data_IF_762974894481
#
_entry.id   IF_762974894481
#
_cell.length_a   1.000
_cell.length_b   1.000
_cell.length_c   1.000
_cell.angle_alpha   90.00
_cell.angle_beta   90.00
_cell.angle_gamma   90.00
#
_symmetry.space_group_name_H-M   'P 1'
#
loop_
_entity.id
_entity.type
_entity.pdbx_description
1 polymer ?
#
# COMPACT_ATOMS: atom_id res chain seq x y z
N UNK A 1 -23.14 -41.69 -31.93
CA UNK A 1 -22.19 -41.30 -32.36
C UNK A 1 -21.23 -40.54 -31.79
N UNK A 2 -19.80 -40.77 -31.71
CA UNK A 2 -18.77 -40.27 -30.18
C UNK A 2 -19.10 -38.92 -29.74
N UNK A 3 -19.06 -39.52 -28.38
CA UNK A 3 -17.47 -39.47 -27.65
C UNK A 3 -16.78 -38.35 -27.68
N UNK A 4 -16.14 -37.61 -26.86
CA UNK A 4 -15.44 -37.05 -26.54
C UNK A 4 -15.00 -36.37 -24.88
N UNK A 5 -14.64 -37.44 -24.28
CA UNK A 5 -14.16 -37.28 -22.79
C UNK A 5 -12.61 -36.41 -22.73
N UNK A 6 -12.85 -34.62 -22.54
CA UNK A 6 -11.60 -34.55 -22.51
C UNK A 6 -10.71 -34.53 -21.44
N UNK A 7 -10.57 -35.54 -20.84
CA UNK A 7 -9.58 -35.55 -20.06
C UNK A 7 -7.88 -34.99 -19.69
N UNK A 8 -8.29 -33.54 -19.05
CA UNK A 8 -7.44 -32.56 -18.73
C UNK A 8 -6.55 -33.44 -17.09
N UNK A 9 -5.63 -33.98 -17.68
CA UNK A 9 -4.88 -34.31 -16.46
C UNK A 9 -3.55 -32.86 -16.12
N UNK A 10 -3.95 -32.25 -14.96
CA UNK A 10 -2.65 -31.30 -14.72
C UNK A 10 -2.23 -31.83 -13.49
N UNK A 11 -1.02 -31.72 -13.52
CA UNK A 11 0.48 -32.85 -12.72
C UNK A 11 0.09 -31.91 -11.27
N UNK A 12 0.27 -32.71 -10.29
CA UNK A 12 0.63 -32.69 -8.77
C UNK A 12 1.72 -32.14 -9.03
N UNK A 13 2.84 -30.73 -8.72
CA UNK A 13 3.88 -30.87 -8.34
C UNK A 13 3.85 -30.56 -6.71
N UNK A 14 3.93 -31.35 -6.24
CA UNK A 14 4.72 -31.03 -4.86
C UNK A 14 6.15 -30.63 -4.81
N UNK A 15 6.64 -29.38 -4.48
CA UNK A 15 7.48 -28.89 -4.15
C UNK A 15 7.79 -28.56 -2.50
N UNK A 16 8.94 -29.16 -2.23
CA UNK A 16 9.25 -29.59 -0.46
C UNK A 16 9.76 -28.39 0.15
N UNK A 17 9.34 -28.64 1.52
CA UNK A 17 9.75 -27.61 2.75
C UNK A 17 11.10 -26.81 2.36
N UNK A 18 11.32 -25.95 3.10
CA UNK A 18 12.83 -25.46 3.77
C UNK A 18 12.07 -24.82 5.03
N UNK A 19 12.31 -25.19 6.39
CA UNK A 19 11.80 -24.99 7.87
C UNK A 19 13.02 -24.24 8.38
N UNK A 20 13.53 -22.95 7.84
CA UNK A 20 14.61 -22.56 8.60
C UNK A 20 14.81 -21.86 10.09
N UNK A 21 15.25 -22.83 11.00
CA UNK A 21 15.11 -22.62 12.41
C UNK A 21 16.34 -21.51 12.55
N UNK A 22 15.87 -20.53 12.65
CA UNK A 22 17.36 -19.59 13.69
C UNK A 22 17.02 -19.93 14.81
N UNK A 23 17.49 -20.47 15.75
CA UNK A 23 17.71 -21.15 16.94
C UNK A 23 18.89 -20.04 17.49
N UNK A 24 18.85 -18.72 18.13
CA UNK A 24 19.40 -17.57 18.63
C UNK A 24 18.97 -17.92 20.17
N UNK A 25 20.76 -19.12 20.83
CA UNK A 25 20.68 -19.46 22.13
C UNK A 25 20.75 -17.98 23.23
N UNK A 26 20.69 -18.73 24.46
CA UNK A 26 20.70 -17.68 25.39
C UNK A 26 21.66 -17.27 25.95
N UNK A 27 21.95 -16.16 26.51
CA UNK A 27 23.02 -15.89 27.20
C UNK A 27 23.04 -14.79 28.45
N UNK A 28 22.24 -15.27 29.71
CA UNK A 28 21.84 -14.24 30.63
C UNK A 28 23.04 -13.69 31.58
N UNK A 29 23.41 -12.41 31.21
CA UNK A 29 24.53 -11.33 31.79
C UNK A 29 23.71 -10.77 32.70
N UNK A 30 24.22 -11.59 34.10
CA UNK A 30 23.47 -10.19 35.19
C UNK A 30 24.88 -9.78 35.48
N UNK A 31 25.18 -8.11 35.09
CA UNK A 31 26.07 -7.30 36.17
C UNK A 31 25.53 -5.92 35.85
N UNK A 32 25.54 -5.24 37.22
CA UNK A 32 26.23 -4.83 38.34
C UNK A 32 27.31 -3.59 37.40
N UNK A 33 25.91 -2.29 38.20
CA UNK A 33 26.62 -1.22 37.32
C UNK A 33 27.63 -0.48 37.93
N UNK A 34 28.20 0.95 37.30
CA UNK A 34 28.88 1.59 37.66
C UNK A 34 27.98 3.04 36.94
N UNK A 35 27.95 4.09 37.67
CA UNK A 35 27.59 5.21 36.84
C UNK A 35 29.10 6.11 36.45
N UNK A 36 29.03 6.02 35.06
CA UNK A 36 29.82 7.35 34.75
C UNK A 36 29.29 8.29 33.80
N UNK A 37 29.26 9.66 34.37
CA UNK A 37 28.81 10.58 33.78
C UNK A 37 30.57 10.74 32.79
N UNK A 38 30.01 10.94 31.62
CA UNK A 38 30.77 11.59 30.60
C UNK A 38 29.94 12.21 29.48
N UNK A 39 29.79 13.29 29.76
CA UNK A 39 29.30 14.92 29.12
C UNK A 39 30.49 15.08 28.27
N UNK A 40 30.36 14.27 26.84
CA UNK A 40 31.12 14.61 25.18
C UNK A 40 30.33 14.92 24.37
N UNK A 41 30.23 15.71 23.83
CA UNK A 41 29.56 15.63 22.59
C UNK A 41 29.56 15.24 21.23
N UNK A 42 28.68 14.67 20.43
CA UNK A 42 28.73 13.97 19.20
C UNK A 42 28.18 14.84 18.64
N UNK A 43 28.68 16.25 17.99
CA UNK A 43 28.21 16.77 16.96
C UNK A 43 28.27 16.55 15.99
N UNK A 44 27.28 15.54 15.49
CA UNK A 44 27.45 14.84 14.16
C UNK A 44 27.09 15.70 12.77
N UNK A 45 28.46 16.03 12.49
CA UNK A 45 28.79 16.97 11.14
C UNK A 45 27.07 16.09 10.12
N UNK A 46 26.22 17.00 10.06
CA UNK A 46 24.99 16.73 8.99
C UNK A 46 25.64 16.33 8.18
N UNK A 47 25.96 15.19 7.84
CA UNK A 47 26.08 14.33 6.39
C UNK A 47 25.22 14.74 5.20
N UNK A 48 25.48 15.38 4.61
CA UNK A 48 24.82 15.62 3.26
C UNK A 48 25.20 14.32 2.31
N UNK A 49 24.28 13.11 2.66
CA UNK A 49 24.20 12.33 2.14
C UNK A 49 23.67 12.71 0.86
N UNK A 50 24.15 12.29 -0.15
CA UNK A 50 24.18 12.30 -1.73
C UNK A 50 22.59 12.28 -1.64
N UNK A 51 22.24 13.23 -2.75
CA UNK A 51 20.07 13.25 -2.98
C UNK A 51 20.34 11.97 -3.83
N UNK A 52 19.22 11.51 -3.40
CA UNK A 52 18.65 10.43 -3.54
C UNK A 52 17.96 10.87 -5.42
N UNK A 53 18.43 9.81 -6.25
CA UNK A 53 17.75 10.02 -8.00
C UNK A 53 16.20 9.69 -8.00
N UNK A 54 15.92 9.60 -8.64
CA UNK A 54 14.46 8.45 -9.12
C UNK A 54 14.94 6.98 -8.91
N UNK A 55 14.52 6.05 -8.09
CA UNK A 55 14.45 4.99 -8.19
C UNK A 55 14.23 3.79 -9.75
N UNK A 56 13.15 4.00 -9.80
CA UNK A 56 12.52 3.75 -11.41
C UNK A 56 12.24 4.37 -12.27
N UNK A 57 12.95 5.88 -12.67
CA UNK A 57 12.70 6.74 -12.97
C UNK A 57 11.45 7.86 -12.31
N UNK A 58 11.04 8.70 -13.38
CA UNK A 58 9.88 9.99 -12.93
C UNK A 58 8.36 8.54 -12.63
N UNK A 59 7.92 9.20 -11.60
CA UNK A 59 6.65 8.64 -10.75
C UNK A 59 6.54 8.33 -9.99
N UNK A 60 5.29 8.01 -8.98
CA UNK A 60 4.53 8.38 -8.38
C UNK A 60 5.11 7.04 -6.94
N UNK A 61 5.99 7.82 -5.65
CA UNK A 61 5.91 6.78 -4.46
C UNK A 61 5.51 7.08 -3.78
N UNK A 62 4.95 5.75 -2.66
CA UNK A 62 4.44 5.62 -1.33
C UNK A 62 6.07 6.47 -0.50
N UNK A 63 5.78 7.20 0.65
CA UNK A 63 6.93 7.52 1.09
C UNK A 63 7.74 6.36 1.85
N UNK A 64 6.71 5.37 2.44
CA UNK A 64 7.49 3.71 3.11
C UNK A 64 8.41 3.53 1.73
N UNK A 65 7.65 3.44 0.26
CA UNK A 65 8.76 2.49 -0.16
C UNK A 65 9.73 3.33 -0.56
N UNK A 66 9.66 4.46 -1.20
CA UNK A 66 10.63 6.02 -1.42
C UNK A 66 11.81 5.21 -0.19
N UNK A 67 11.77 5.11 1.23
CA UNK A 67 12.43 5.34 2.35
C UNK A 67 13.35 3.83 1.86
N UNK A 68 12.07 2.77 1.98
CA UNK A 68 12.93 1.54 1.31
C UNK A 68 14.24 1.29 0.37
N UNK A 69 14.50 1.94 -0.42
CA UNK A 69 15.01 2.14 -1.66
C UNK A 69 16.18 2.87 -1.70
N UNK A 70 15.81 4.01 -0.94
CA UNK A 70 16.59 4.89 -0.24
C UNK A 70 17.94 4.27 0.21
N UNK A 71 17.66 3.86 2.00
CA UNK A 71 18.35 2.87 2.38
C UNK A 71 18.96 1.82 1.27
N UNK A 72 18.46 0.93 0.72
CA UNK A 72 19.04 -0.14 0.01
C UNK A 72 20.12 0.27 -0.82
N UNK A 73 19.98 1.83 -1.46
CA UNK A 73 21.09 2.58 -2.51
C UNK A 73 21.98 2.86 -1.02
N UNK A 74 21.70 3.53 -0.15
CA UNK A 74 22.64 3.81 0.71
C UNK A 74 22.68 5.74 0.32
N UNK A 75 21.37 6.03 0.03
CA UNK A 75 21.26 7.78 0.32
C UNK A 75 19.97 7.91 1.01
N UNK A 76 19.70 9.67 1.21
CA UNK A 76 18.70 9.98 2.15
C UNK A 76 17.89 10.63 1.38
N UNK A 77 16.91 10.58 1.75
CA UNK A 77 15.50 11.39 1.06
C UNK A 77 15.31 12.56 2.39
N UNK A 78 15.81 13.79 2.26
CA UNK A 78 15.35 14.69 3.80
C UNK A 78 13.59 14.98 3.38
N UNK A 79 12.70 14.55 2.79
CA UNK A 79 11.30 14.96 2.77
C UNK A 79 10.64 13.65 3.50
N UNK A 80 11.32 12.63 3.97
CA UNK A 80 10.52 11.44 4.15
C UNK A 80 10.08 11.64 5.62
N UNK A 81 10.73 12.36 6.53
CA UNK A 81 10.71 12.49 7.76
C UNK A 81 9.41 12.62 8.68
N UNK A 82 8.38 13.17 7.81
CA UNK A 82 7.05 14.07 8.04
C UNK A 82 6.35 13.36 6.98
N UNK A 83 6.78 12.56 5.87
CA UNK A 83 5.89 11.97 4.77
C UNK A 83 5.88 9.98 4.28
N UNK A 84 6.07 9.53 5.41
CA UNK A 84 6.19 7.94 4.74
C UNK A 84 5.32 7.66 4.38
N UNK A 85 3.92 8.44 5.10
CA UNK A 85 2.74 7.72 5.14
C UNK A 85 1.64 8.42 3.53
N UNK A 86 2.74 9.41 3.17
CA UNK A 86 2.19 10.28 1.40
C UNK A 86 2.69 9.45 0.22
N UNK A 87 2.01 10.28 -0.40
CA UNK A 87 2.02 10.07 -2.02
C UNK A 87 2.97 10.87 -2.46
N UNK A 88 4.26 10.71 -2.81
CA UNK A 88 5.46 11.41 -3.24
C UNK A 88 5.59 11.20 -4.96
N UNK A 89 5.51 12.27 -5.42
CA UNK A 89 6.62 12.32 -7.11
C UNK A 89 7.97 12.41 -6.87
N UNK A 90 8.65 12.11 -7.96
CA UNK A 90 9.78 11.97 -8.20
C UNK A 90 10.04 12.96 -9.65
N UNK A 91 10.51 13.55 -9.91
CA UNK A 91 10.40 14.42 -11.39
C UNK A 91 11.69 14.90 -11.55
N UNK A 92 12.51 14.40 -12.61
CA UNK A 92 14.11 14.66 -12.86
C UNK A 92 15.02 14.90 -11.88
N UNK A 93 14.64 13.53 -10.79
CA UNK A 93 15.44 13.80 -9.35
C UNK A 93 15.01 14.91 -8.29
N UNK A 94 14.09 15.68 -8.54
CA UNK A 94 13.20 16.15 -7.81
C UNK A 94 12.56 15.26 -6.62
N UNK A 95 12.15 15.35 -5.46
CA UNK A 95 11.06 14.92 -4.88
C UNK A 95 10.33 15.88 -4.32
N UNK A 96 9.11 15.54 -4.66
CA UNK A 96 7.72 16.44 -4.12
C UNK A 96 7.23 15.55 -3.07
N UNK A 97 6.08 15.71 -2.51
CA UNK A 97 4.72 15.81 -1.96
C UNK A 97 3.75 15.71 -2.91
N UNK A 98 3.52 14.77 -3.57
CA UNK A 98 2.47 14.82 -4.18
C UNK A 98 0.96 14.95 -3.66
N UNK A 99 0.65 14.08 -3.06
CA UNK A 99 -0.41 13.91 -2.42
C UNK A 99 -0.33 13.76 -0.83
N UNK A 100 -1.30 13.99 0.09
CA UNK A 100 -1.25 13.43 1.58
C UNK A 100 -2.35 12.76 1.64
N UNK A 101 -1.95 11.29 2.36
CA UNK A 101 -2.79 10.24 1.99
C UNK A 101 -3.88 10.55 4.20
N UNK A 102 -4.49 11.51 3.57
CA UNK A 102 -5.54 11.66 5.14
C UNK A 102 -6.51 10.63 5.50
N UNK A 103 -6.73 9.31 4.52
CA UNK A 103 -7.54 8.52 5.30
C UNK A 103 -6.57 7.04 5.57
N UNK A 104 -5.47 7.26 5.11
CA UNK A 104 -4.75 5.80 4.91
C UNK A 104 -3.26 5.54 4.57
N UNK A 105 -2.65 5.04 4.75
CA UNK A 105 -1.12 4.81 4.33
C UNK A 105 -1.17 4.76 3.23
N UNK A 106 0.07 5.10 2.19
CA UNK A 106 0.00 5.06 1.11
C UNK A 106 0.44 3.58 0.53
N UNK A 107 -0.54 2.78 0.15
CA UNK A 107 -0.11 1.35 -0.10
C UNK A 107 0.88 0.91 -1.03
N UNK A 108 1.51 0.30 -1.48
CA UNK A 108 2.30 -0.01 -2.84
C UNK A 108 2.10 -1.70 -2.93
N UNK A 109 2.25 -2.38 -4.04
CA UNK A 109 2.95 -3.74 -4.34
C UNK A 109 3.89 -3.81 -4.94
N UNK A 110 5.01 -4.71 -3.61
CA UNK A 110 6.68 -4.95 -3.63
C UNK A 110 6.71 -5.72 -4.63
N UNK A 111 5.70 -6.84 -4.88
CA UNK A 111 6.11 -7.28 -6.14
C UNK A 111 6.16 -7.03 -7.52
N UNK A 112 5.16 -5.76 -7.63
CA UNK A 112 5.47 -5.28 -8.78
C UNK A 112 6.36 -3.99 -9.33
N UNK A 113 6.54 -4.23 -10.53
CA UNK A 113 8.35 -3.66 -10.77
C UNK A 113 7.39 -2.14 -11.49
N UNK A 114 5.90 -2.01 -11.34
CA UNK A 114 5.27 -0.78 -12.07
C UNK A 114 4.76 0.02 -10.69
N UNK A 115 4.67 1.26 -10.70
CA UNK A 115 4.62 2.35 -9.48
C UNK A 115 2.82 2.21 -9.93
N UNK A 116 2.09 1.56 -8.87
CA UNK A 116 1.02 1.88 -8.88
C UNK A 116 0.44 2.20 -7.37
N UNK A 117 1.43 2.88 -6.63
CA UNK A 117 1.51 3.72 -5.48
C UNK A 117 0.31 4.38 -5.51
N UNK A 118 -0.65 4.70 -4.34
CA UNK A 118 -1.53 5.54 -4.60
C UNK A 118 -2.29 5.44 -3.01
N UNK A 119 -2.37 6.99 -1.98
CA UNK A 119 -3.49 6.77 -1.52
C UNK A 119 -4.73 5.88 -1.16
N UNK A 120 -4.82 4.64 -0.40
CA UNK A 120 -5.94 4.11 -0.65
C UNK A 120 -6.94 4.36 0.27
N UNK A 121 -8.18 4.43 0.32
CA UNK A 121 -9.33 4.50 0.97
C UNK A 121 -9.14 3.49 2.24
N UNK A 122 -9.31 3.52 2.98
CA UNK A 122 -10.03 3.08 4.54
C UNK A 122 -11.53 2.79 3.80
N UNK A 123 -12.19 1.38 4.35
CA UNK A 123 -13.26 1.34 3.90
C UNK A 123 -14.52 2.22 4.70
N UNK A 124 -15.34 2.56 4.12
CA UNK A 124 -16.36 3.46 4.21
C UNK A 124 -17.69 3.03 3.97
N UNK A 125 -18.05 1.98 3.60
CA UNK A 125 -19.05 1.90 2.89
C UNK A 125 -19.59 0.45 3.74
N UNK A 126 -20.73 1.25 4.39
CA UNK A 126 -21.24 0.31 5.81
C UNK A 126 -21.90 -1.07 5.03
N UNK A 127 -22.62 -0.86 3.84
CA UNK A 127 -23.72 -1.85 3.51
C UNK A 127 -23.91 -1.80 1.57
N UNK A 128 -23.84 -1.43 1.34
CA UNK A 128 -24.33 -0.76 -0.35
C UNK A 128 -23.94 0.20 -1.31
N UNK A 129 -23.31 0.64 -1.73
CA UNK A 129 -22.82 2.10 -2.68
C UNK A 129 -22.29 1.84 -3.71
N UNK A 130 -23.61 3.04 -4.96
CA UNK A 130 -22.81 2.39 -6.24
C UNK A 130 -21.73 3.02 -6.36
N UNK A 131 -20.51 2.71 -7.47
CA UNK A 131 -19.27 2.82 -7.29
C UNK A 131 -19.00 4.10 -7.64
N UNK A 132 -19.92 4.53 -8.72
CA UNK A 132 -19.63 6.05 -8.93
C UNK A 132 -20.03 7.08 -7.28
N UNK A 133 -20.62 6.87 -6.88
CA UNK A 133 -20.99 7.17 -4.94
C UNK A 133 -19.84 7.27 -4.27
N UNK A 134 -19.11 5.77 -4.36
CA UNK A 134 -17.79 5.60 -3.79
C UNK A 134 -16.77 6.15 -4.44
N UNK A 135 -16.74 6.54 -5.56
CA UNK A 135 -15.66 7.15 -6.27
C UNK A 135 -15.89 9.12 -5.86
N UNK A 136 -17.08 9.63 -5.67
CA UNK A 136 -17.40 10.60 -5.29
C UNK A 136 -16.41 11.06 -4.45
N UNK A 137 -16.98 9.79 -3.13
CA UNK A 137 -16.68 10.20 -1.77
C UNK A 137 -14.74 10.27 -1.28
N UNK A 138 -14.45 9.12 -2.64
CA UNK A 138 -13.15 8.65 -2.04
C UNK A 138 -12.33 9.85 -2.88
N UNK A 139 -12.50 10.86 -3.41
CA UNK A 139 -12.34 12.14 -4.13
C UNK A 139 -12.31 13.08 -3.20
N UNK A 140 -13.58 13.10 -2.01
CA UNK A 140 -13.36 14.04 -1.10
C UNK A 140 -12.58 13.83 -0.08
N UNK A 141 -12.00 12.19 0.35
CA UNK A 141 -11.42 11.78 1.09
C UNK A 141 -9.66 11.94 0.78
N UNK A 142 -9.22 11.99 -0.70
CA UNK A 142 -8.05 12.31 -0.87
C UNK A 142 -7.68 11.16 -1.32
N UNK A 143 -8.18 9.92 -1.28
CA UNK A 143 -8.20 8.60 -1.63
C UNK A 143 -8.54 7.91 -2.61
N UNK A 144 -8.16 6.49 -3.45
CA UNK A 144 -8.90 5.49 -4.05
C UNK A 144 -8.87 4.89 -3.76
N UNK A 145 -9.96 3.54 -4.30
CA UNK A 145 -10.77 2.51 -3.97
C UNK A 145 -10.28 1.75 -4.92
N UNK A 146 -9.41 0.51 -4.36
CA UNK A 146 -8.85 -0.36 -5.69
C UNK A 146 -9.63 -0.90 -6.76
N UNK A 147 -10.87 -1.45 -6.45
CA UNK A 147 -12.03 -1.74 -7.13
C UNK A 147 -12.75 -1.05 -8.43
N UNK A 148 -12.91 0.66 -8.17
CA UNK A 148 -13.27 1.24 -8.91
C UNK A 148 -13.29 1.26 -10.13
N UNK A 149 -11.56 1.74 -10.87
CA UNK A 149 -11.64 1.31 -12.34
C UNK A 149 -12.53 0.58 -13.14
N UNK A 150 -12.59 -0.82 -12.17
CA UNK A 150 -13.20 -2.16 -12.87
C UNK A 150 -14.96 -2.00 -12.69
N UNK A 151 -15.27 -1.33 -11.49
CA UNK A 151 -16.37 -1.34 -10.85
C UNK A 151 -17.57 -0.21 -10.30
N UNK A 152 -17.08 0.86 -11.32
CA UNK A 152 -17.59 2.04 -10.93
C UNK A 152 -19.22 2.21 -10.85
N UNK A 153 -19.65 0.60 -12.04
CA UNK A 153 -20.73 1.04 -12.12
C UNK A 153 -21.89 -0.01 -11.11
N UNK A 154 -21.05 -0.79 -10.21
CA UNK A 154 -21.67 -2.06 -9.65
C UNK A 154 -21.63 -1.44 -7.96
N UNK A 155 -22.63 -2.03 -7.15
CA UNK A 155 -23.03 -2.39 -5.76
C UNK A 155 -21.54 -2.80 -5.20
N UNK A 156 -20.82 -1.82 -4.53
CA UNK A 156 -19.69 -2.00 -3.47
C UNK A 156 -20.12 -2.12 -2.42
N UNK A 157 -19.29 -2.70 -1.55
CA UNK A 157 -19.61 -2.98 0.14
C UNK A 157 -18.17 -3.31 0.56
N UNK A 158 -18.24 -3.33 2.11
CA UNK A 158 -17.36 -3.60 2.39
C UNK A 158 -17.36 -4.54 4.05
N UNK A 159 -17.90 -5.73 3.49
CA UNK A 159 -17.81 -6.30 5.03
C UNK A 159 -16.08 -7.27 5.42
N UNK A 160 -15.97 -6.70 6.70
CA UNK A 160 -14.71 -6.96 7.48
C UNK A 160 -14.01 -5.63 6.88
N UNK A 161 -14.29 -4.96 6.71
CA UNK A 161 -13.10 -3.75 5.96
C UNK A 161 -12.05 -3.63 5.07
N UNK A 162 -12.39 -4.77 4.13
CA UNK A 162 -11.96 -4.75 2.88
C UNK A 162 -13.09 -4.67 1.83
N UNK A 163 -12.68 -4.01 0.53
CA UNK A 163 -13.70 -3.30 -0.25
C UNK A 163 -14.07 -4.69 -1.43
N UNK A 164 -15.29 -5.03 -1.48
CA UNK A 164 -15.45 -5.96 -2.35
C UNK A 164 -16.99 -5.29 -3.46
N UNK A 165 -16.79 -6.48 -4.26
CA UNK A 165 -17.96 -6.37 -5.39
C UNK A 165 -18.98 -6.82 -4.66
N UNK A 166 -20.00 -5.91 -4.40
CA UNK A 166 -21.22 -7.07 -3.61
C UNK A 166 -22.47 -7.43 -4.21
N UNK A 167 -22.85 -6.73 -5.48
CA UNK A 167 -23.68 -6.85 -6.95
C UNK A 167 -22.91 -6.16 -8.26
N UNK A 168 -22.96 -7.40 -9.12
CA UNK A 168 -22.57 -6.36 -10.40
C UNK A 168 -23.73 -5.88 -11.10
N UNK A 169 -24.07 -4.96 -11.86
CA UNK A 169 -24.74 -3.97 -12.12
C UNK A 169 -24.22 -3.48 -13.91
N UNK A 170 -25.27 -4.75 -14.81
CA UNK A 170 -24.60 -4.39 -15.79
C UNK A 170 -24.92 -3.20 -17.01
N UNK A 171 -26.42 -2.48 -16.29
CA UNK A 171 -27.18 -1.54 -16.71
C UNK A 171 -26.64 -0.34 -15.52
N UNK A 172 -26.04 -0.41 -14.82
CA UNK A 172 -25.55 0.65 -13.73
C UNK A 172 -26.37 0.25 -12.85
N UNK A 173 -26.13 1.54 -11.50
CA UNK A 173 -26.31 1.24 -10.20
C UNK A 173 -26.95 2.42 -9.89
N UNK A 174 -28.28 3.06 -9.06
CA UNK A 174 -28.93 3.87 -9.12
C UNK A 174 -28.19 4.28 -7.53
N UNK A 175 -28.20 5.78 -7.31
CA UNK A 175 -28.07 6.08 -5.92
C UNK A 175 -28.89 6.45 -5.61
N UNK A 176 -29.38 5.73 -3.47
CA UNK A 176 -30.58 5.65 -2.62
C UNK A 176 -30.04 7.57 -2.34
N UNK A 177 -30.79 7.67 -1.50
CA UNK A 177 -30.58 8.46 -0.26
C UNK A 177 -30.20 8.63 1.22
N UNK A 178 -29.31 9.40 1.60
CA UNK A 178 -28.33 8.83 2.42
C UNK A 178 -28.65 8.02 3.16
N UNK A 179 -27.91 7.16 3.81
CA UNK A 179 -29.15 5.66 4.95
C UNK A 179 -29.93 5.01 4.48
N UNK A 180 -29.75 4.54 2.80
CA UNK A 180 -30.73 3.92 2.19
C UNK A 180 -29.90 3.43 1.08
N UNK A 181 -29.41 1.64 1.19
CA UNK A 181 -28.75 0.74 0.28
C UNK A 181 -28.93 1.10 -1.22
N UNK A 182 -27.74 1.50 -1.91
CA UNK A 182 -27.79 1.84 -3.62
C UNK A 182 -28.27 0.38 -4.22
N UNK A 183 -29.15 0.35 -5.12
CA UNK A 183 -29.12 -0.97 -6.43
C UNK A 183 -28.77 -0.71 -7.41
N UNK A 184 -29.00 -1.99 -8.04
CA UNK A 184 -28.68 -2.15 -9.36
C UNK A 184 -29.85 -1.65 -10.33
N UNK A 185 -30.36 -0.97 -11.33
CA UNK A 185 -31.19 -0.41 -12.59
C UNK A 185 -31.48 -1.72 -13.20
#
# INVERSE_FOLDING_TARGET
MLERCGALVFALLLASATQGGCSSKGGIIQGGGTSSKDAGGSGGTGGGGTPCECFFGNGSYCGVRAKALADEVGCSLGLLADNLDNLLSCEDGVWTVQETCNSGACEFDVEQKELTDACQCDCFVKEAWCGVGVQKEANKLGCRVPLLPEHSDDILSCPNGSWAVKEECPSGCIQAPTGTPDSCK
#
